data_IF_924957475693
#
_entry.id   IF_924957475693
#
_cell.length_a   1.000
_cell.length_b   1.000
_cell.length_c   1.000
_cell.angle_alpha   90.00
_cell.angle_beta   90.00
_cell.angle_gamma   90.00
#
_symmetry.space_group_name_H-M   'P 1'
#
loop_
_entity.id
_entity.type
_entity.pdbx_description
1 polymer ?
#
# COMPACT_ATOMS: atom_id res chain seq x y z
N UNK A 1 39.68 8.55 -1.91
CA UNK A 1 40.56 9.14 -2.64
C UNK A 1 41.95 10.03 -1.90
N UNK A 2 41.53 10.47 -1.12
CA UNK A 2 42.48 11.02 0.05
C UNK A 2 43.60 9.88 0.90
N UNK A 3 42.80 9.24 1.33
CA UNK A 3 42.85 7.90 2.38
C UNK A 3 43.71 7.01 1.21
N UNK A 4 43.60 7.12 -0.20
CA UNK A 4 43.94 6.21 -1.02
C UNK A 4 45.17 6.61 -1.63
N UNK A 5 45.82 7.99 -0.93
CA UNK A 5 46.92 8.74 -1.72
C UNK A 5 47.30 9.38 -3.43
N UNK A 6 45.49 9.19 -3.86
CA UNK A 6 45.18 10.21 -4.88
C UNK A 6 45.11 11.69 -5.08
N UNK A 7 44.86 12.33 -3.86
CA UNK A 7 45.27 13.13 -3.78
C UNK A 7 46.02 13.88 -2.14
N UNK A 8 46.65 14.72 -1.70
CA UNK A 8 47.11 15.52 -0.93
C UNK A 8 46.26 15.91 -0.15
N UNK A 9 46.85 16.77 1.16
CA UNK A 9 45.63 16.97 1.95
C UNK A 9 45.33 17.99 1.39
N UNK A 10 46.36 19.39 0.90
CA UNK A 10 45.51 20.85 0.47
C UNK A 10 44.72 20.36 -1.00
N UNK A 11 44.89 19.37 -1.35
CA UNK A 11 43.98 18.92 -3.14
C UNK A 11 42.50 18.42 -2.29
N UNK A 12 42.56 17.89 -1.23
CA UNK A 12 41.65 17.14 -1.10
C UNK A 12 40.61 18.47 -0.06
N UNK A 13 41.37 19.46 0.85
CA UNK A 13 40.46 20.47 1.27
C UNK A 13 39.88 21.77 0.04
N UNK A 14 40.72 21.77 -0.92
CA UNK A 14 40.07 22.64 -2.18
C UNK A 14 39.46 22.14 -2.54
N UNK A 15 39.50 20.90 -2.86
CA UNK A 15 38.33 19.62 -3.68
C UNK A 15 36.55 19.59 -2.52
N UNK A 16 36.76 19.71 -1.72
CA UNK A 16 36.04 19.32 -0.88
C UNK A 16 34.85 20.94 -0.50
N UNK A 17 35.91 22.04 -0.44
CA UNK A 17 35.64 23.13 -0.88
C UNK A 17 34.67 23.62 -2.07
N UNK A 18 34.94 22.88 -3.24
CA UNK A 18 34.57 23.02 -4.47
C UNK A 18 33.16 22.81 -4.28
N UNK A 19 32.98 21.25 -3.55
CA UNK A 19 32.00 20.66 -3.84
C UNK A 19 30.68 21.25 -2.79
N UNK A 20 31.41 22.00 -1.84
CA UNK A 20 30.64 22.49 -1.08
C UNK A 20 29.83 24.04 -1.67
N UNK A 21 30.60 24.84 -2.77
CA UNK A 21 29.98 25.51 -3.02
C UNK A 21 29.25 25.17 -4.45
N UNK A 22 29.61 23.96 -5.33
CA UNK A 22 28.83 23.63 -6.03
C UNK A 22 27.68 23.03 -5.37
N UNK A 23 27.07 22.57 -4.57
CA UNK A 23 25.87 22.06 -3.56
C UNK A 23 24.85 23.73 -3.08
N UNK A 24 25.86 24.54 -2.83
CA UNK A 24 24.86 25.45 -2.37
C UNK A 24 24.55 26.04 -3.87
N UNK A 25 25.26 26.00 -5.09
CA UNK A 25 24.60 26.56 -5.98
C UNK A 25 23.90 25.92 -6.83
N UNK A 26 23.75 24.63 -5.91
CA UNK A 26 22.50 24.06 -6.76
C UNK A 26 20.92 23.97 -5.71
N UNK A 27 21.45 24.30 -4.64
CA UNK A 27 20.31 24.14 -3.96
C UNK A 27 19.86 26.30 -3.94
N UNK A 28 20.90 27.24 -4.22
CA UNK A 28 20.41 28.39 -5.06
C UNK A 28 19.83 28.53 -5.99
N UNK A 29 19.33 27.40 -6.93
CA UNK A 29 19.16 27.29 -8.05
C UNK A 29 19.98 28.46 -9.26
N UNK A 30 21.02 28.40 -8.74
CA UNK A 30 22.21 29.44 -9.54
C UNK A 30 22.85 28.88 -10.41
N UNK A 31 22.77 27.41 -10.37
CA UNK A 31 23.49 26.34 -11.23
C UNK A 31 22.59 25.60 -12.39
N UNK A 32 22.20 25.18 -13.37
CA UNK A 32 21.45 24.26 -14.05
C UNK A 32 22.13 23.99 -15.42
N UNK A 33 21.84 22.74 -15.78
CA UNK A 33 22.15 22.16 -16.52
C UNK A 33 21.96 22.34 -18.00
N UNK A 34 22.74 22.60 -19.00
CA UNK A 34 22.80 23.10 -20.27
C UNK A 34 22.72 22.05 -21.39
N UNK A 35 22.32 22.45 -22.48
CA UNK A 35 22.56 21.92 -23.58
C UNK A 35 23.61 20.76 -23.95
N UNK A 36 24.47 21.04 -23.74
CA UNK A 36 26.42 20.56 -23.73
C UNK A 36 26.31 19.02 -22.89
N UNK A 37 25.40 19.32 -21.88
CA UNK A 37 25.79 18.51 -20.48
C UNK A 37 24.72 17.32 -21.50
N UNK A 38 25.02 15.91 -21.26
CA UNK A 38 24.68 14.43 -21.35
C UNK A 38 23.49 13.93 -20.77
N UNK A 39 23.95 14.62 -19.37
CA UNK A 39 22.66 14.26 -17.82
C UNK A 39 23.63 15.38 -17.16
N UNK A 40 22.98 15.31 -15.49
CA UNK A 40 23.14 16.07 -14.37
C UNK A 40 24.21 15.60 -13.91
N UNK A 41 24.77 14.17 -14.41
CA UNK A 41 26.05 13.66 -13.90
C UNK A 41 27.38 14.78 -14.39
N UNK A 42 27.03 14.77 -15.98
CA UNK A 42 27.97 15.64 -16.67
C UNK A 42 28.04 17.12 -16.27
N UNK A 43 26.75 17.46 -16.03
CA UNK A 43 26.46 19.03 -15.53
C UNK A 43 27.44 19.19 -14.45
N UNK A 44 27.02 18.43 -13.23
CA UNK A 44 27.79 18.72 -12.05
C UNK A 44 28.83 18.43 -11.93
N UNK A 45 29.45 17.44 -12.84
CA UNK A 45 31.25 17.21 -13.48
C UNK A 45 31.90 18.92 -14.27
N UNK A 46 30.89 19.26 -15.21
CA UNK A 46 31.26 20.85 -15.30
C UNK A 46 31.36 21.88 -14.20
N UNK A 47 30.45 21.86 -13.40
CA UNK A 47 30.04 23.05 -12.22
C UNK A 47 31.23 22.70 -11.41
N UNK A 48 31.55 21.49 -11.29
CA UNK A 48 32.80 21.47 -10.34
C UNK A 48 33.84 21.70 -10.97
N UNK A 49 33.97 21.41 -12.30
CA UNK A 49 35.28 21.96 -13.18
C UNK A 49 35.87 23.28 -13.25
N UNK A 50 34.68 23.94 -13.45
CA UNK A 50 34.12 25.85 -13.38
C UNK A 50 34.85 25.96 -12.35
N UNK A 51 34.64 25.70 -11.11
CA UNK A 51 35.04 25.85 -9.24
C UNK A 51 36.29 25.56 -9.12
N UNK A 52 36.71 24.49 -9.21
CA UNK A 52 38.17 24.11 -8.85
C UNK A 52 38.83 24.03 -9.79
N UNK A 53 38.66 24.09 -11.49
CA UNK A 53 39.79 24.16 -12.47
C UNK A 53 40.01 22.27 -12.85
N UNK A 54 40.10 22.16 -14.19
CA UNK A 54 40.67 21.32 -14.71
C UNK A 54 41.33 20.45 -13.89
N UNK A 55 42.16 20.71 -13.90
CA UNK A 55 43.32 19.65 -12.90
C UNK A 55 42.89 19.04 -11.66
N UNK A 56 41.99 20.02 -10.55
CA UNK A 56 42.43 19.41 -9.86
C UNK A 56 40.60 18.81 -9.68
N UNK A 57 39.52 19.57 -10.31
CA UNK A 57 38.24 18.70 -10.25
C UNK A 57 38.70 16.94 -10.83
N UNK A 58 39.20 17.49 -12.21
CA UNK A 58 39.41 16.19 -13.02
C UNK A 58 39.69 15.13 -11.95
N UNK A 59 40.68 15.39 -11.20
CA UNK A 59 40.69 13.96 -10.24
C UNK A 59 39.70 13.18 -9.66
N UNK A 60 38.56 14.21 -9.69
CA UNK A 60 37.38 13.38 -8.44
C UNK A 60 37.41 12.67 -9.65
N UNK A 61 36.80 12.04 -10.67
CA UNK A 61 36.32 11.12 -11.51
C UNK A 61 37.20 9.96 -11.68
N UNK A 62 38.59 10.14 -10.81
CA UNK A 62 38.97 8.72 -10.91
C UNK A 62 38.72 7.18 -10.07
N UNK A 63 38.65 6.62 -10.73
CA UNK A 63 38.42 4.77 -10.38
C UNK A 63 36.78 4.56 -10.21
N UNK A 64 35.98 5.60 -10.61
CA UNK A 64 34.69 5.37 -10.69
C UNK A 64 33.84 4.99 -12.36
N UNK A 65 32.94 4.43 -12.51
CA UNK A 65 32.29 4.05 -13.60
C UNK A 65 30.87 5.19 -13.32
N UNK A 66 30.32 5.42 -14.70
CA UNK A 66 28.72 5.91 -14.61
C UNK A 66 27.86 4.86 -14.08
N UNK A 67 28.09 3.36 -14.50
CA UNK A 67 27.63 2.27 -14.14
C UNK A 67 27.20 1.83 -12.76
N UNK A 68 28.24 1.73 -11.60
CA UNK A 68 28.19 1.72 -10.43
C UNK A 68 27.87 2.62 -9.66
N UNK A 69 28.20 4.38 -10.24
CA UNK A 69 27.54 5.60 -9.84
C UNK A 69 26.10 5.51 -9.77
N UNK A 70 25.54 4.74 -11.19
CA UNK A 70 24.18 5.36 -10.82
C UNK A 70 23.19 3.87 -10.15
N UNK A 71 24.27 2.51 -10.59
CA UNK A 71 23.58 1.34 -9.50
C UNK A 71 23.08 2.01 -7.42
N UNK A 72 24.27 2.70 -7.24
CA UNK A 72 24.15 3.24 -5.87
C UNK A 72 23.43 4.21 -5.74
N UNK A 73 23.27 5.12 -6.41
CA UNK A 73 22.28 6.56 -6.42
C UNK A 73 20.24 5.73 -6.34
N UNK A 74 20.25 5.03 -7.41
CA UNK A 74 19.52 4.57 -7.47
C UNK A 74 18.57 3.55 -6.18
N UNK A 75 19.63 2.85 -5.69
CA UNK A 75 19.40 2.47 -4.42
C UNK A 75 18.79 3.38 -3.22
N UNK A 76 20.07 4.21 -3.18
CA UNK A 76 19.29 5.41 -2.04
C UNK A 76 18.30 6.19 -2.23
N UNK A 77 17.91 6.55 -3.75
CA UNK A 77 17.19 7.30 -3.87
C UNK A 77 15.39 6.31 -3.75
N UNK A 78 15.07 5.29 -4.21
CA UNK A 78 14.52 3.76 -3.44
C UNK A 78 14.16 3.55 -2.21
N UNK A 79 15.20 3.27 -1.30
CA UNK A 79 15.41 3.35 -0.01
C UNK A 79 15.03 4.60 1.05
N UNK A 80 14.77 5.84 0.65
CA UNK A 80 14.43 7.37 0.60
C UNK A 80 13.31 7.41 0.58
N UNK A 81 12.80 6.64 -0.85
CA UNK A 81 10.81 6.91 -1.15
C UNK A 81 10.20 6.15 -0.36
N UNK A 82 10.80 4.48 -0.23
CA UNK A 82 10.08 3.49 0.56
C UNK A 82 10.05 3.63 1.84
N UNK A 83 10.69 4.45 2.70
CA UNK A 83 10.57 5.19 3.88
C UNK A 83 9.38 6.20 3.83
N UNK A 84 9.38 6.90 2.88
CA UNK A 84 8.17 8.04 2.77
C UNK A 84 6.93 7.36 2.37
N UNK A 85 7.04 6.34 1.37
CA UNK A 85 5.70 5.65 1.33
C UNK A 85 5.16 4.90 2.31
N UNK A 86 5.73 4.09 3.09
CA UNK A 86 5.62 3.10 4.42
C UNK A 86 5.10 4.02 5.38
N UNK A 87 5.50 5.59 5.66
CA UNK A 87 5.19 6.48 6.55
C UNK A 87 3.59 6.89 6.39
N UNK A 88 3.39 6.88 4.87
CA UNK A 88 2.60 7.49 3.97
C UNK A 88 1.11 6.12 3.75
N UNK A 89 1.41 5.23 3.99
CA UNK A 89 0.47 4.03 4.09
C UNK A 89 0.17 3.62 5.60
N UNK A 90 1.45 4.16 7.04
CA UNK A 90 1.13 4.16 7.95
C UNK A 90 0.08 5.11 8.41
N UNK A 91 0.01 6.39 7.67
CA UNK A 91 -1.05 7.55 7.47
C UNK A 91 -2.60 6.94 7.21
N UNK A 92 -2.83 6.36 6.38
CA UNK A 92 -3.99 5.60 6.09
C UNK A 92 -4.93 4.80 7.33
N UNK A 93 -3.66 4.07 7.17
CA UNK A 93 -3.97 2.84 8.46
C UNK A 93 -4.36 3.54 9.42
N UNK A 94 -3.50 4.26 10.18
CA UNK A 94 -4.12 5.12 10.91
C UNK A 94 -5.56 6.11 10.66
N UNK A 95 -5.81 6.58 9.51
CA UNK A 95 -7.23 7.12 9.32
C UNK A 95 -8.17 6.31 9.70
N UNK A 96 -8.34 4.93 9.00
CA UNK A 96 -8.83 3.26 9.15
C UNK A 96 -8.94 3.07 10.77
N UNK A 97 -8.26 3.31 12.00
CA UNK A 97 -7.93 2.94 12.58
C UNK A 97 -8.70 4.05 13.54
N UNK A 98 -8.90 5.14 13.37
CA UNK A 98 -9.37 6.41 14.06
C UNK A 98 -11.08 5.80 13.81
N UNK A 99 -11.36 5.47 12.44
CA UNK A 99 -12.73 5.38 12.11
C UNK A 99 -13.13 3.96 12.55
N UNK A 100 -12.78 3.25 12.87
CA UNK A 100 -12.45 1.91 13.47
C UNK A 100 -13.16 2.25 14.71
N UNK A 101 -12.45 2.98 15.85
CA UNK A 101 -12.40 3.59 16.85
C UNK A 101 -14.31 4.32 17.21
N UNK A 102 -14.21 5.33 16.53
CA UNK A 102 -14.78 5.85 16.26
C UNK A 102 -16.39 5.36 15.81
N UNK A 103 -16.40 4.27 15.12
CA UNK A 103 -17.61 3.07 14.92
C UNK A 103 -18.23 1.89 15.96
N UNK A 104 -17.19 1.76 17.24
CA UNK A 104 -17.28 1.25 18.48
C UNK A 104 -17.92 0.14 17.71
N UNK A 105 -19.11 0.11 18.12
CA UNK A 105 -20.24 -1.38 18.11
C UNK A 105 -21.17 -1.65 16.83
N UNK A 106 -21.00 -0.39 15.97
CA UNK A 106 -22.00 -0.08 15.04
C UNK A 106 -21.80 -1.60 14.19
N UNK A 107 -22.72 -1.53 13.68
CA UNK A 107 -23.02 -3.19 13.11
C UNK A 107 -23.36 -2.99 11.54
N UNK A 108 -22.98 -3.56 10.52
CA UNK A 108 -23.30 -3.50 9.16
C UNK A 108 -23.83 -4.49 8.48
N UNK A 109 -24.16 -4.72 7.40
CA UNK A 109 -23.94 -6.14 6.90
C UNK A 109 -23.02 -6.87 6.21
N UNK A 110 -22.24 -8.11 6.66
CA UNK A 110 -21.45 -8.26 5.88
C UNK A 110 -21.48 -9.06 4.53
N UNK A 111 -20.39 -9.17 3.78
CA UNK A 111 -20.91 -9.53 2.28
C UNK A 111 -20.00 -10.80 1.87
N UNK A 112 -20.66 -11.47 0.83
CA UNK A 112 -19.97 -12.35 0.07
C UNK A 112 -20.85 -12.84 -1.33
N UNK A 113 -19.80 -12.51 -2.57
CA UNK A 113 -20.51 -12.29 -3.77
C UNK A 113 -21.40 -10.76 -4.01
N UNK A 114 -21.01 -10.07 -2.97
CA UNK A 114 -21.93 -8.97 -3.39
C UNK A 114 -23.55 -9.28 -2.35
N UNK A 115 -23.68 -10.49 -1.76
CA UNK A 115 -24.90 -10.66 -1.27
C UNK A 115 -24.64 -10.49 0.15
N UNK A 116 -25.75 -10.44 1.08
CA UNK A 116 -26.06 -10.30 2.37
C UNK A 116 -25.61 -11.85 3.07
N UNK A 117 -24.35 -11.74 4.02
CA UNK A 117 -24.02 -12.68 4.94
C UNK A 117 -24.36 -12.56 5.86
N UNK A 118 -23.56 -12.48 7.16
CA UNK A 118 -24.04 -12.51 8.42
C UNK A 118 -23.32 -11.17 8.67
N UNK A 119 -24.05 -10.30 10.08
CA UNK A 119 -23.81 -9.14 10.19
C UNK A 119 -22.19 -8.66 10.68
N UNK A 120 -21.52 -7.93 10.69
CA UNK A 120 -20.72 -7.48 11.36
C UNK A 120 -20.22 -6.39 12.10
N UNK A 121 -19.19 -6.14 12.61
CA UNK A 121 -18.71 -5.07 13.16
C UNK A 121 -18.11 -3.79 11.95
N UNK A 122 -18.37 -2.94 11.95
CA UNK A 122 -17.87 -1.70 10.94
C UNK A 122 -16.45 -1.56 11.50
N UNK A 123 -16.24 -1.78 12.64
CA UNK A 123 -14.38 -1.56 12.82
C UNK A 123 -14.07 -2.75 12.42
N UNK A 124 -14.93 -3.99 12.51
CA UNK A 124 -14.26 -5.22 11.52
C UNK A 124 -13.70 -5.37 10.45
N UNK A 125 -14.56 -4.63 9.28
CA UNK A 125 -14.68 -4.60 8.14
C UNK A 125 -13.48 -3.67 7.85
N UNK A 126 -13.32 -2.01 8.44
CA UNK A 126 -12.41 -1.47 8.38
C UNK A 126 -11.26 -1.68 8.88
N UNK A 127 -10.81 -2.73 9.72
CA UNK A 127 -9.77 -3.34 9.98
C UNK A 127 -9.05 -3.90 9.03
N UNK A 128 -9.77 -4.66 8.20
CA UNK A 128 -9.65 -5.41 7.13
C UNK A 128 -8.68 -4.84 5.91
N UNK A 129 -8.96 -4.16 5.61
CA UNK A 129 -8.05 -3.52 5.17
C UNK A 129 -6.37 -2.54 5.59
N UNK A 130 -6.78 -2.59 7.10
CA UNK A 130 -5.01 -2.43 7.92
C UNK A 130 -4.24 -3.49 7.69
N UNK A 131 -4.45 -4.60 7.49
CA UNK A 131 -3.59 -5.86 7.32
C UNK A 131 -3.07 -5.96 6.03
N UNK A 132 -3.62 -5.93 5.25
CA UNK A 132 -2.79 -5.50 3.58
C UNK A 132 -1.70 -4.80 3.23
N UNK A 133 -2.11 -3.41 4.20
CA UNK A 133 -1.29 -2.23 4.11
C UNK A 133 -0.14 -2.34 4.69
N UNK A 134 -0.36 -3.06 5.90
CA UNK A 134 0.32 -3.52 7.13
C UNK A 134 1.71 -4.53 6.41
N UNK A 135 1.23 -5.48 5.51
CA UNK A 135 1.93 -6.42 4.91
C UNK A 135 2.88 -5.79 3.98
N UNK A 136 2.52 -4.54 3.13
CA UNK A 136 2.93 -4.08 2.24
C UNK A 136 3.94 -3.06 3.15
N UNK A 137 3.99 -2.30 3.93
CA UNK A 137 5.01 -1.98 4.77
C UNK A 137 6.30 -2.75 5.22
N UNK A 138 5.46 -4.06 5.93
CA UNK A 138 6.72 -5.41 5.82
C UNK A 138 7.20 -5.70 4.44
N UNK A 139 7.15 -5.54 3.52
CA UNK A 139 7.79 -6.08 2.45
C UNK A 139 8.91 -4.95 2.01
N UNK A 140 7.79 -3.87 2.58
CA UNK A 140 9.80 -2.38 1.97
C UNK A 140 10.34 -2.41 3.36
N UNK A 141 10.39 -3.10 4.08
CA UNK A 141 11.15 -3.35 5.43
C UNK A 141 12.36 -4.14 4.78
N UNK A 142 11.64 -5.31 4.60
CA UNK A 142 12.43 -7.05 4.02
C UNK A 142 12.99 -6.29 3.06
N UNK A 143 12.29 -5.79 1.65
CA UNK A 143 13.34 -5.02 0.90
C UNK A 143 14.34 -3.94 1.26
N UNK A 144 14.37 -3.11 2.12
CA UNK A 144 15.28 -2.25 2.19
C UNK A 144 16.68 -3.23 2.62
N UNK A 145 16.33 -4.09 3.23
CA UNK A 145 17.23 -5.19 4.00
C UNK A 145 18.19 -5.60 3.22
N UNK A 146 17.41 -6.41 1.92
CA UNK A 146 18.10 -6.31 0.64
C UNK A 146 18.75 -5.64 -0.01
N UNK A 147 18.13 -4.00 -0.08
CA UNK A 147 18.84 -3.26 -0.90
C UNK A 147 19.67 -2.40 -0.22
N UNK A 148 20.48 -2.62 1.11
CA UNK A 148 21.87 -2.28 1.93
C UNK A 148 22.73 -2.69 1.69
N UNK A 149 23.01 -3.13 0.26
CA UNK A 149 24.17 -3.15 -0.12
C UNK A 149 24.59 -2.22 -1.15
N UNK A 150 25.87 -1.84 -1.25
CA UNK A 150 26.65 -0.46 -2.00
C UNK A 150 27.12 -1.81 -3.33
N UNK A 151 26.84 -1.11 -4.64
CA UNK A 151 27.99 -1.35 -5.75
C UNK A 151 28.50 -0.66 -6.25
N UNK A 152 28.74 0.64 -5.48
CA UNK A 152 29.67 1.72 -5.40
C UNK A 152 31.48 0.79 -5.36
N UNK A 153 32.27 1.42 -6.43
CA UNK A 153 33.41 0.90 -6.24
C UNK A 153 33.41 -0.50 -7.30
N UNK A 154 32.32 -0.92 -7.94
CA UNK A 154 32.45 -1.87 -8.99
C UNK A 154 32.98 -1.39 -10.14
N UNK A 155 33.01 -0.34 -10.55
CA UNK A 155 33.31 0.59 -11.54
C UNK A 155 32.70 0.01 -13.13
N UNK A 156 33.37 -0.28 -14.13
CA UNK A 156 32.41 -0.24 -15.23
C UNK A 156 31.94 -2.25 -14.75
N UNK A 157 32.35 -2.90 -14.34
CA UNK A 157 32.43 -4.43 -13.99
C UNK A 157 33.26 -4.88 -13.43
N UNK A 158 34.13 -4.53 -13.39
CA UNK A 158 35.37 -5.14 -12.65
C UNK A 158 36.06 -4.56 -11.81
N UNK A 159 35.79 -3.17 -10.94
CA UNK A 159 36.49 -2.55 -10.01
C UNK A 159 37.38 -1.75 -10.60
N UNK A 160 38.56 -1.47 -9.50
CA UNK A 160 39.18 -0.38 -10.05
C UNK A 160 40.60 -1.17 -9.62
N UNK A 161 41.83 -0.53 -9.62
CA UNK A 161 43.16 -0.80 -9.15
C UNK A 161 44.11 0.00 -9.02
N UNK A 162 43.48 1.59 -8.44
CA UNK A 162 43.55 2.66 -7.56
C UNK A 162 43.60 2.69 -6.31
N UNK A 163 43.27 1.45 -5.53
CA UNK A 163 43.17 1.02 -3.77
C UNK A 163 42.37 1.63 -3.34
N UNK A 164 40.97 2.11 -4.01
CA UNK A 164 39.74 3.06 -3.68
C UNK A 164 39.07 1.83 -2.60
N UNK A 165 38.88 2.19 -0.96
CA UNK A 165 38.32 1.04 -0.64
C UNK A 165 36.94 1.23 -0.69
N UNK A 166 36.27 0.22 -1.23
CA UNK A 166 34.75 0.19 -1.20
C UNK A 166 34.12 -0.05 -0.03
N UNK A 167 34.56 -0.62 1.15
CA UNK A 167 34.06 -0.59 2.05
C UNK A 167 33.69 0.58 2.83
N UNK A 168 34.63 0.85 3.30
CA UNK A 168 34.49 2.83 3.51
C UNK A 168 33.39 3.73 2.86
N UNK A 169 33.53 3.27 1.70
CA UNK A 169 32.46 4.29 0.93
C UNK A 169 31.08 3.66 0.67
N UNK A 170 30.98 2.84 1.16
CA UNK A 170 29.67 1.96 1.13
C UNK A 170 29.42 2.54 2.69
N UNK A 171 29.84 2.24 3.62
CA UNK A 171 29.86 2.61 5.14
C UNK A 171 29.36 4.25 4.63
N UNK A 172 29.88 5.60 4.50
CA UNK A 172 29.51 6.61 4.19
C UNK A 172 28.93 6.61 3.72
N UNK A 173 28.44 6.28 2.56
CA UNK A 173 26.93 6.23 2.14
C UNK A 173 25.75 5.62 2.62
N UNK A 174 25.66 5.09 3.74
CA UNK A 174 24.84 4.67 4.49
C UNK A 174 24.32 3.36 4.28
N UNK A 175 25.01 2.68 3.65
CA UNK A 175 24.93 1.18 3.19
C UNK A 175 25.78 0.29 4.05
N UNK A 176 25.58 -1.00 4.25
CA UNK A 176 25.93 -1.89 5.84
C UNK A 176 27.04 -2.82 4.87
N UNK A 177 26.97 -2.78 3.84
CA UNK A 177 28.13 -3.77 3.08
C UNK A 177 28.40 -3.36 1.85
N UNK A 178 29.30 -4.44 0.67
CA UNK A 178 29.46 -4.01 -0.57
C UNK A 178 28.74 -5.31 -1.34
N UNK A 179 28.34 -4.97 -2.65
CA UNK A 179 28.05 -6.12 -3.31
C UNK A 179 29.28 -7.06 -3.41
N UNK A 180 28.50 -8.29 -3.79
CA UNK A 180 29.89 -9.60 -3.35
C UNK A 180 30.11 -9.54 -4.82
N UNK A 181 29.69 -9.35 -6.33
CA UNK A 181 30.21 -9.39 -7.13
C UNK A 181 30.08 -7.94 -8.29
N UNK A 182 31.13 -7.54 -8.97
CA UNK A 182 31.16 -6.31 -9.37
C UNK A 182 30.18 -6.67 -10.79
N UNK A 183 30.43 -7.46 -11.76
CA UNK A 183 29.37 -7.35 -12.50
C UNK A 183 27.93 -7.74 -12.11
N UNK A 184 27.48 -8.14 -11.42
CA UNK A 184 26.47 -7.92 -10.86
C UNK A 184 25.75 -6.76 -10.52
N UNK A 185 26.77 -6.08 -8.93
CA UNK A 185 26.55 -4.97 -8.76
C UNK A 185 26.24 -3.87 -9.98
N UNK A 186 26.44 -3.01 -11.14
CA UNK A 186 26.47 -2.92 -12.00
C UNK A 186 25.41 -3.06 -12.92
N UNK A 187 24.91 -4.39 -12.92
CA UNK A 187 23.39 -4.47 -13.60
C UNK A 187 22.34 -4.78 -13.50
N UNK A 188 22.20 -5.47 -12.03
CA UNK A 188 20.99 -5.87 -10.97
C UNK A 188 20.17 -4.98 -11.07
N UNK A 189 19.31 -5.07 -11.56
CA UNK A 189 17.97 -4.20 -11.23
C UNK A 189 16.41 -5.06 -10.28
N UNK A 190 16.94 -6.75 -10.54
CA UNK A 190 15.90 -6.98 -9.58
C UNK A 190 15.16 -6.23 -8.20
N UNK A 191 15.63 -5.90 -7.46
CA UNK A 191 15.75 -4.64 -6.52
C UNK A 191 14.54 -3.66 -7.27
N UNK A 192 14.91 -2.83 -8.04
CA UNK A 192 14.15 -1.98 -9.28
C UNK A 192 12.71 -2.69 -8.71
N UNK A 193 12.89 -3.51 -9.66
CA UNK A 193 11.46 -4.50 -9.97
C UNK A 193 10.50 -4.94 -8.66
N UNK A 194 11.46 -5.31 -8.01
CA UNK A 194 10.91 -5.88 -6.43
C UNK A 194 10.15 -4.32 -6.10
N UNK A 195 11.05 -3.23 -5.58
CA UNK A 195 10.21 -2.11 -5.27
C UNK A 195 9.22 -1.46 -5.71
N UNK A 196 9.03 -1.81 -7.13
CA UNK A 196 7.72 -1.63 -8.64
C UNK A 196 6.28 -2.75 -7.66
N UNK A 197 7.42 -3.75 -7.55
CA UNK A 197 6.43 -4.78 -7.07
C UNK A 197 5.23 -4.35 -5.97
N UNK A 198 5.96 -4.07 -4.98
CA UNK A 198 5.53 -3.37 -3.97
C UNK A 198 4.43 -2.37 -4.17
N UNK A 199 5.21 -0.90 -4.88
CA UNK A 199 3.93 -0.48 -5.42
C UNK A 199 2.92 -0.38 -6.14
N UNK A 200 3.08 -1.30 -7.15
CA UNK A 200 1.77 -2.39 -7.56
C UNK A 200 0.99 -3.02 -6.44
N UNK A 201 1.80 -3.31 -5.66
CA UNK A 201 0.73 -4.33 -4.52
C UNK A 201 -0.24 -3.22 -3.60
N UNK A 202 0.40 -2.07 -3.06
CA UNK A 202 -0.06 -0.64 -2.34
C UNK A 202 -1.49 -0.81 -3.33
N UNK A 203 -1.17 -0.51 -5.02
CA UNK A 203 -1.95 0.06 -5.70
C UNK A 203 -3.84 -1.02 -5.81
N UNK A 204 -3.49 -1.74 -5.91
CA UNK A 204 -4.12 -3.52 -5.64
C UNK A 204 -5.31 -3.39 -4.51
N UNK A 205 -4.22 -2.79 -3.05
CA UNK A 205 -4.69 -2.99 -1.68
C UNK A 205 -5.46 -1.59 -1.99
N UNK A 206 -5.09 -0.44 -1.79
CA UNK A 206 -6.10 0.28 -2.25
C UNK A 206 -7.10 0.41 -3.08
N UNK A 207 -6.74 -0.11 -3.91
CA UNK A 207 -8.25 -0.05 -5.11
C UNK A 207 -9.38 -0.88 -4.49
N UNK A 208 -9.10 -2.10 -3.94
CA UNK A 208 -9.81 -2.97 -3.30
C UNK A 208 -10.89 -2.18 -2.33
N UNK A 209 -9.86 -1.05 -1.26
CA UNK A 209 -10.83 -0.04 -0.46
C UNK A 209 -11.61 0.98 -1.07
N UNK A 210 -11.24 1.12 -2.38
CA UNK A 210 -11.83 2.45 -3.47
C UNK A 210 -12.72 1.84 -3.67
N UNK A 211 -12.86 0.53 -4.15
CA UNK A 211 -13.93 -0.19 -4.95
C UNK A 211 -15.23 -0.19 -3.72
N UNK A 212 -14.88 -0.30 -2.22
CA UNK A 212 -15.99 -0.83 -1.19
C UNK A 212 -16.54 0.68 -0.74
N UNK A 213 -16.04 1.72 -0.90
CA UNK A 213 -15.97 3.27 -0.18
C UNK A 213 -16.95 3.70 -1.82
N UNK A 214 -16.42 3.34 -2.58
CA UNK A 214 -17.35 3.85 -4.09
C UNK A 214 -18.76 2.89 -3.99
N UNK A 215 -19.01 1.85 -3.48
CA UNK A 215 -19.88 1.25 -3.08
C UNK A 215 -20.58 1.49 -2.38
N UNK A 216 -20.49 1.96 -1.44
CA UNK A 216 -20.96 2.36 0.21
C UNK A 216 -21.56 4.16 0.44
N UNK A 217 -20.82 4.49 -1.35
CA UNK A 217 -21.60 6.13 -0.83
C UNK A 217 -22.10 6.47 -2.15
N UNK A 218 -22.93 5.40 -2.89
CA UNK A 218 -24.13 5.06 -3.90
C UNK A 218 -25.57 5.52 -3.07
N UNK A 219 -26.33 5.92 -3.61
CA UNK A 219 -27.72 6.17 -3.58
C UNK A 219 -28.61 4.87 -2.96
N UNK A 220 -28.03 3.94 -3.77
CA UNK A 220 -28.50 2.70 -3.51
C UNK A 220 -28.25 1.83 -1.71
N UNK A 221 -26.71 1.73 -1.43
CA UNK A 221 -26.02 1.38 -0.06
C UNK A 221 -26.15 2.95 0.62
N UNK A 222 -25.83 3.73 0.44
CA UNK A 222 -26.13 4.88 1.62
C UNK A 222 -25.29 4.57 2.86
N UNK A 223 -24.49 4.05 2.97
CA UNK A 223 -23.57 3.65 4.08
C UNK A 223 -22.61 4.78 4.32
N UNK A 224 -22.39 5.65 3.66
CA UNK A 224 -21.11 6.51 3.56
C UNK A 224 -21.33 7.91 3.38
N UNK A 225 -21.00 8.95 3.87
CA UNK A 225 -20.81 10.07 2.99
C UNK A 225 -19.51 10.53 3.02
N UNK A 226 -18.67 11.21 1.99
CA UNK A 226 -17.42 11.71 1.92
C UNK A 226 -17.70 13.47 2.44
N UNK A 227 -16.54 13.96 2.27
CA UNK A 227 -16.43 15.26 2.81
C UNK A 227 -16.13 16.22 1.18
N UNK A 228 -16.64 17.48 1.53
CA UNK A 228 -16.62 18.33 0.12
C UNK A 228 -15.34 18.37 -0.37
N UNK A 229 -14.69 18.35 0.86
CA UNK A 229 -13.35 18.62 0.49
C UNK A 229 -12.14 17.12 -0.63
N UNK A 230 -12.96 15.97 -0.43
CA UNK A 230 -12.66 14.91 -1.31
C UNK A 230 -14.26 14.27 -2.09
N UNK A 231 -14.62 15.11 -2.58
CA UNK A 231 -15.54 14.88 -3.35
C UNK A 231 -15.55 16.19 -4.56
N UNK A 232 -15.83 15.91 -5.85
CA UNK A 232 -16.73 17.20 -6.44
C UNK A 232 -17.88 16.80 -6.98
N UNK A 233 -18.57 18.12 -7.14
CA UNK A 233 -20.03 18.11 -7.30
C UNK A 233 -20.01 18.27 -9.30
N UNK A 234 -21.32 18.24 -9.83
CA UNK A 234 -21.27 17.92 -11.42
C UNK A 234 -21.64 19.79 -11.74
N UNK A 235 -21.03 19.94 -12.65
CA UNK A 235 -21.32 20.98 -13.44
C UNK A 235 -22.85 21.40 -14.01
N UNK A 236 -23.50 20.06 -14.10
CA UNK A 236 -24.86 20.46 -14.71
C UNK A 236 -25.54 19.68 -13.73
N UNK A 237 -25.50 18.72 -12.82
CA UNK A 237 -26.47 18.18 -11.52
C UNK A 237 -25.88 19.12 -10.05
N UNK A 238 -26.06 19.81 -8.84
CA UNK A 238 -25.81 20.68 -8.01
C UNK A 238 -26.06 19.41 -6.94
N UNK A 239 -26.92 18.77 -6.77
CA UNK A 239 -26.94 17.81 -5.79
C UNK A 239 -25.89 16.74 -6.00
N UNK A 240 -25.35 16.39 -6.76
CA UNK A 240 -24.63 14.96 -7.21
C UNK A 240 -22.74 15.52 -6.83
N UNK A 241 -22.69 14.32 -5.76
CA UNK A 241 -21.03 14.32 -5.19
C UNK A 241 -20.60 13.17 -5.67
N UNK A 242 -19.40 12.80 -6.31
CA UNK A 242 -18.58 11.82 -7.11
C UNK A 242 -17.50 11.95 -5.97
N UNK A 243 -17.35 10.22 -6.04
CA UNK A 243 -16.17 10.35 -5.07
C UNK A 243 -14.58 9.80 -5.47
N UNK A 244 -14.76 11.17 -5.80
CA UNK A 244 -13.41 11.54 -7.21
C UNK A 244 -12.06 10.38 -6.51
N UNK A 245 -11.78 10.41 -5.61
CA UNK A 245 -10.72 10.05 -5.10
C UNK A 245 -10.06 8.76 -4.80
N UNK A 246 -11.59 8.30 -4.70
CA UNK A 246 -11.52 6.65 -4.49
C UNK A 246 -11.50 6.03 -5.98
N UNK A 247 -12.23 6.70 -6.84
CA UNK A 247 -11.99 6.15 -8.35
C UNK A 247 -10.65 6.45 -8.97
N UNK A 248 -10.03 8.00 -8.76
CA UNK A 248 -8.81 8.39 -8.99
C UNK A 248 -7.64 6.99 -8.53
N UNK A 249 -8.01 6.78 -7.62
CA UNK A 249 -6.71 5.95 -6.55
C UNK A 249 -7.18 4.32 -7.32
N UNK A 250 -8.63 3.94 -7.44
CA UNK A 250 -8.87 2.59 -8.29
C UNK A 250 -8.34 2.87 -9.54
N UNK A 251 -8.27 3.66 -11.07
CA UNK A 251 -7.77 4.02 -11.69
C UNK A 251 -6.46 4.25 -11.90
N UNK A 252 -5.49 4.58 -10.48
CA UNK A 252 -3.83 4.55 -10.46
C UNK A 252 -3.50 3.41 -10.16
N UNK A 253 -3.94 2.56 -9.23
CA UNK A 253 -3.72 1.33 -9.44
C UNK A 253 -3.22 0.45 -11.08
N UNK A 254 -4.01 0.66 -11.74
CA UNK A 254 -3.57 0.29 -13.44
C UNK A 254 -2.45 0.33 -13.82
N UNK A 255 -2.11 1.85 -13.56
CA UNK A 255 -0.98 2.43 -13.79
C UNK A 255 0.05 1.44 -13.51
N UNK A 256 0.31 1.68 -11.89
CA UNK A 256 1.16 0.73 -11.05
C UNK A 256 1.39 -0.28 -11.22
N UNK A 257 0.46 -1.13 -12.12
CA UNK A 257 0.76 -2.24 -12.58
C UNK A 257 1.61 -2.47 -13.83
N UNK A 258 0.85 -1.32 -14.66
CA UNK A 258 1.64 -1.06 -15.82
C UNK A 258 2.92 -0.76 -16.10
N UNK A 259 3.69 0.25 -15.05
CA UNK A 259 5.14 0.23 -14.89
C UNK A 259 5.90 -0.78 -14.29
N UNK A 260 5.32 -1.56 -13.51
CA UNK A 260 5.97 -2.76 -13.40
C UNK A 260 5.58 -3.93 -14.21
N UNK A 261 5.16 -4.17 -15.16
CA UNK A 261 4.99 -4.94 -16.55
C UNK A 261 6.04 -4.41 -17.44
N UNK A 262 5.90 -2.86 -17.72
CA UNK A 262 6.70 -2.63 -18.46
C UNK A 262 8.67 -3.01 -17.75
N UNK A 263 8.37 -2.70 -16.92
CA UNK A 263 9.79 -2.62 -16.19
C UNK A 263 10.42 -3.90 -16.48
N UNK A 264 9.63 -5.44 -16.04
CA UNK A 264 9.94 -6.39 -16.42
C UNK A 264 10.02 -7.31 -17.75
N UNK A 265 9.39 -6.09 -18.68
CA UNK A 265 9.53 -6.55 -19.93
C UNK A 265 11.19 -6.23 -20.29
N UNK A 266 11.55 -5.11 -19.85
CA UNK A 266 12.82 -4.24 -20.21
C UNK A 266 13.81 -5.60 -19.65
N UNK A 267 13.82 -5.91 -18.17
CA UNK A 267 14.69 -6.46 -17.64
C UNK A 267 15.23 -7.90 -18.50
N UNK A 268 14.07 -8.36 -18.90
CA UNK A 268 13.85 -10.03 -19.63
C UNK A 268 14.77 -9.93 -20.66
N UNK A 269 15.71 -11.15 -20.77
CA UNK A 269 16.71 -11.43 -22.07
C UNK A 269 17.69 -10.20 -21.90
N UNK A 270 17.91 -9.61 -21.02
CA UNK A 270 19.84 -8.56 -21.12
C UNK A 270 20.44 -9.62 -20.46
N UNK A 271 21.76 -9.38 -21.26
CA UNK A 271 23.11 -10.07 -20.49
C UNK A 271 23.30 -9.24 -19.14
N UNK A 272 24.57 -10.41 -18.62
CA UNK A 272 24.84 -9.59 -17.58
C UNK A 272 26.06 -8.45 -17.74
N UNK A 273 25.98 -7.75 -16.60
CA UNK A 273 26.63 -5.69 -16.98
C UNK A 273 25.59 -5.32 -17.47
N UNK A 274 26.22 -3.76 -17.60
CA UNK A 274 25.33 -2.72 -17.86
C UNK A 274 24.96 -2.46 -19.40
N UNK A 275 23.52 -2.61 -19.66
CA UNK A 275 23.48 -2.75 -21.24
C UNK A 275 22.42 -1.07 -20.82
N UNK A 276 22.28 -0.35 -22.25
CA UNK A 276 21.67 0.67 -21.96
C UNK A 276 19.89 0.81 -22.17
N UNK A 277 19.56 -0.48 -22.23
CA UNK A 277 18.49 -0.55 -21.80
C UNK A 277 17.76 -0.72 -20.48
N UNK A 278 18.98 -0.59 -19.37
CA UNK A 278 18.90 -0.18 -17.99
C UNK A 278 18.03 1.31 -17.59
N UNK A 279 18.22 1.97 -18.59
CA UNK A 279 17.73 3.51 -18.35
C UNK A 279 16.31 3.43 -18.59
N UNK A 280 15.62 2.38 -18.78
CA UNK A 280 14.18 2.56 -18.79
C UNK A 280 13.63 1.92 -17.36
N UNK A 281 14.82 1.78 -16.52
CA UNK A 281 14.35 1.41 -14.95
C UNK A 281 13.58 2.81 -14.15
N UNK A 282 13.88 3.94 -14.37
CA UNK A 282 13.86 5.05 -13.83
C UNK A 282 12.85 5.37 -13.79
N UNK A 283 12.31 5.79 -15.14
CA UNK A 283 10.77 6.23 -15.30
C UNK A 283 9.46 5.99 -14.61
N UNK A 284 9.80 4.01 -14.75
CA UNK A 284 8.60 2.97 -14.24
C UNK A 284 8.46 4.03 -12.52
N UNK A 285 9.68 3.08 -11.59
CA UNK A 285 9.48 3.81 -10.66
C UNK A 285 9.05 5.31 -9.75
N UNK A 286 9.73 6.05 -10.84
CA UNK A 286 9.96 7.81 -10.37
C UNK A 286 8.33 7.41 -10.42
N UNK A 287 7.47 7.55 -11.84
CA UNK A 287 6.09 7.35 -11.92
C UNK A 287 5.27 7.15 -10.58
N UNK A 288 5.57 5.61 -10.24
CA UNK A 288 5.12 4.93 -9.11
C UNK A 288 5.48 5.91 -7.97
N UNK A 289 6.47 6.23 -7.70
CA UNK A 289 6.98 7.12 -6.45
C UNK A 289 5.75 8.28 -6.52
N UNK A 290 5.81 9.23 -7.01
CA UNK A 290 5.02 10.15 -7.84
C UNK A 290 3.30 10.26 -7.56
N UNK A 291 3.30 9.02 -8.33
CA UNK A 291 1.66 8.56 -8.05
C UNK A 291 1.38 8.16 -6.69
N UNK A 292 2.21 7.48 -5.93
CA UNK A 292 1.55 7.05 -4.58
C UNK A 292 1.81 8.36 -3.35
N UNK A 293 3.32 9.00 -3.68
CA UNK A 293 3.18 10.11 -2.84
C UNK A 293 2.31 11.34 -2.66
N UNK A 294 1.39 11.46 -3.91
CA UNK A 294 0.44 11.88 -4.13
C UNK A 294 -0.80 12.01 -4.03
N UNK A 295 -1.29 10.12 -3.79
CA UNK A 295 -2.81 9.38 -3.51
C UNK A 295 -2.42 9.20 -2.29
N UNK A 296 -1.62 8.95 -1.38
CA UNK A 296 -1.70 7.76 0.25
C UNK A 296 -2.20 9.55 0.69
N UNK A 297 -1.84 10.74 0.86
CA UNK A 297 -1.93 12.02 1.88
C UNK A 297 -3.62 12.20 1.68
N UNK A 298 -3.63 12.16 0.05
CA UNK A 298 -5.43 12.80 -0.23
C UNK A 298 -6.06 11.66 -0.48
N UNK A 299 -5.55 9.83 0.07
CA UNK A 299 -6.49 9.31 0.39
C UNK A 299 -6.62 8.86 2.04
N UNK A 300 -5.56 9.27 2.52
CA UNK A 300 -6.12 9.18 4.16
C UNK A 300 -6.86 10.29 4.43
N UNK A 301 -6.91 11.31 4.32
CA UNK A 301 -7.77 12.58 4.18
C UNK A 301 -9.24 12.44 4.39
N UNK A 302 -9.54 11.27 2.93
CA UNK A 302 -10.69 10.85 2.42
C UNK A 302 -10.72 10.02 3.63
N UNK A 303 -10.27 8.90 3.80
CA UNK A 303 -10.69 7.93 5.02
C UNK A 303 -10.72 8.75 6.22
N UNK A 304 -10.23 9.93 6.73
CA UNK A 304 -10.20 10.06 7.94
C UNK A 304 -11.56 10.87 7.92
N UNK A 305 -12.37 11.86 6.96
CA UNK A 305 -13.20 12.39 7.32
C UNK A 305 -14.57 11.86 6.70
N UNK A 306 -14.49 11.17 5.94
CA UNK A 306 -15.63 10.41 5.97
C UNK A 306 -16.79 9.60 7.44
N UNK A 307 -17.68 9.72 6.66
CA UNK A 307 -19.19 10.08 7.81
C UNK A 307 -20.15 8.51 7.68
N UNK A 308 -20.44 7.71 8.34
CA UNK A 308 -21.07 6.34 7.68
C UNK A 308 -22.34 6.63 8.67
N UNK A 309 -23.67 6.47 8.20
CA UNK A 309 -24.66 6.35 8.42
C UNK A 309 -24.85 5.06 8.92
N UNK A 310 -24.60 5.14 10.57
CA UNK A 310 -24.83 3.90 11.21
C UNK A 310 -26.58 3.48 11.26
N UNK A 311 -27.41 4.42 11.34
CA UNK A 311 -28.78 3.64 11.39
C UNK A 311 -28.97 2.79 10.21
N UNK A 312 -28.85 3.48 8.76
CA UNK A 312 -28.44 2.73 8.05
C UNK A 312 -28.00 1.59 7.92
N UNK A 313 -26.78 1.40 8.11
CA UNK A 313 -25.85 -0.08 8.19
C UNK A 313 -26.81 -0.83 9.34
N UNK A 314 -26.98 -0.67 10.51
CA UNK A 314 -27.67 -0.90 11.12
C UNK A 314 -29.16 -1.86 10.37
N UNK A 315 -29.88 -1.29 10.11
CA UNK A 315 -31.05 -1.63 9.12
C UNK A 315 -30.75 -2.54 8.16
N UNK A 316 -29.86 -2.49 7.49
CA UNK A 316 -29.41 -3.52 6.18
C UNK A 316 -28.81 -4.44 6.78
N UNK A 317 -28.32 -4.59 8.31
CA UNK A 317 -27.22 -5.72 8.73
C UNK A 317 -28.51 -7.03 9.18
N UNK A 318 -29.52 -6.97 9.68
CA UNK A 318 -30.43 -8.26 9.53
C UNK A 318 -31.48 -8.47 8.27
N UNK A 319 -31.00 -7.75 7.53
CA UNK A 319 -32.13 -7.74 6.47
C UNK A 319 -31.65 -9.27 5.07
N UNK A 320 -32.79 -9.80 4.31
CA UNK A 320 -31.98 -10.93 3.59
C UNK A 320 -31.87 -12.06 4.05
N UNK A 321 -32.56 -12.59 5.36
CA UNK A 321 -32.08 -13.42 6.16
C UNK A 321 -31.11 -14.05 6.81
N UNK A 322 -30.06 -12.72 7.08
CA UNK A 322 -28.62 -12.91 7.47
C UNK A 322 -28.61 -13.38 8.63
N UNK A 323 -29.84 -13.64 9.34
CA UNK A 323 -29.77 -14.53 10.68
C UNK A 323 -29.71 -15.74 10.24
N UNK A 324 -30.07 -16.60 9.64
CA UNK A 324 -30.26 -18.09 8.92
C UNK A 324 -29.06 -18.94 9.79
N UNK A 325 -27.75 -18.10 9.83
CA UNK A 325 -26.89 -19.06 10.81
C UNK A 325 -26.85 -19.19 11.64
N UNK A 326 -26.96 -18.38 12.27
CA UNK A 326 -27.29 -17.56 13.72
C UNK A 326 -28.35 -18.82 14.46
N UNK A 327 -29.22 -18.92 13.59
CA UNK A 327 -30.49 -20.16 13.34
C UNK A 327 -29.79 -21.94 13.42
N UNK A 328 -28.76 -21.72 12.62
CA UNK A 328 -28.57 -23.49 12.43
C UNK A 328 -27.00 -23.65 13.51
N UNK A 329 -26.71 -22.31 13.72
CA UNK A 329 -25.61 -22.53 15.00
C UNK A 329 -26.14 -23.01 16.12
N UNK A 330 -27.45 -21.99 16.74
CA UNK A 330 -27.97 -22.04 18.00
C UNK A 330 -28.91 -23.32 18.16
N UNK A 331 -28.96 -24.14 17.00
CA UNK A 331 -29.61 -25.22 16.74
C UNK A 331 -28.55 -26.71 17.63
N UNK A 332 -27.20 -26.58 16.65
CA UNK A 332 -25.77 -27.09 16.74
C UNK A 332 -25.58 -27.00 18.58
N UNK A 333 -25.46 -25.65 19.13
CA UNK A 333 -25.41 -25.32 20.58
C UNK A 333 -26.35 -26.56 21.24
N UNK A 334 -27.44 -26.81 20.88
CA UNK A 334 -28.81 -27.55 21.31
C UNK A 334 -28.34 -28.96 21.10
N UNK A 335 -27.62 -29.44 20.87
CA UNK A 335 -27.31 -31.14 20.41
C UNK A 335 -27.77 -31.67 18.90
N UNK A 336 -28.70 -30.66 18.00
CA UNK A 336 -28.87 -31.58 16.86
C UNK A 336 -28.21 -31.20 16.02
N UNK A 337 -27.83 -32.24 15.02
CA UNK A 337 -26.93 -32.53 13.98
C UNK A 337 -26.65 -31.76 12.89
N UNK A 338 -26.05 -31.04 12.40
CA UNK A 338 -25.84 -29.47 11.74
C UNK A 338 -26.61 -29.80 10.11
N UNK A 339 -26.39 -31.46 9.83
CA UNK A 339 -27.34 -31.44 8.70
C UNK A 339 -28.60 -30.91 8.65
N UNK A 340 -29.00 -31.27 9.65
CA UNK A 340 -30.85 -31.22 10.39
C UNK A 340 -30.45 -29.86 11.12
N UNK A 341 -30.26 -28.91 11.52
CA UNK A 341 -30.02 -27.50 11.58
C UNK A 341 -30.03 -26.70 10.87
N UNK A 342 -29.24 -27.57 9.42
CA UNK A 342 -29.19 -26.31 8.39
C UNK A 342 -30.45 -26.56 7.90
N UNK A 343 -31.16 -27.54 7.63
CA UNK A 343 -32.55 -28.41 6.94
C UNK A 343 -33.82 -26.67 7.95
N UNK A 344 -33.68 -27.04 9.06
CA UNK A 344 -34.61 -26.53 9.78
C UNK A 344 -34.84 -25.07 9.98
N UNK A 345 -33.65 -24.38 9.47
CA UNK A 345 -32.89 -23.28 9.85
C UNK A 345 -33.56 -23.10 7.75
N UNK A 346 -33.32 -23.39 6.93
CA UNK A 346 -33.89 -22.98 5.79
C UNK A 346 -35.13 -23.42 6.06
N UNK A 347 -35.95 -24.07 6.45
CA UNK A 347 -37.50 -24.09 6.55
C UNK A 347 -38.03 -22.79 7.67
N UNK A 348 -37.29 -22.06 7.97
CA UNK A 348 -37.61 -20.74 8.80
C UNK A 348 -37.63 -19.84 7.90
N UNK A 349 -36.35 -19.94 7.13
CA UNK A 349 -36.11 -18.80 5.63
C UNK A 349 -37.33 -18.73 4.69
N UNK A 350 -38.08 -20.19 4.41
CA UNK A 350 -38.83 -20.62 3.72
C UNK A 350 -40.26 -19.74 4.23
N UNK A 351 -40.47 -20.08 5.27
CA UNK A 351 -41.35 -19.08 5.98
C UNK A 351 -42.08 -18.23 5.90
N UNK A 352 -40.50 -17.81 6.07
CA UNK A 352 -40.41 -16.04 6.41
C UNK A 352 -40.68 -15.52 4.69
N UNK A 353 -40.71 -16.23 4.22
CA UNK A 353 -40.47 -15.47 2.47
C UNK A 353 -41.86 -16.39 2.17
N UNK A 354 -42.99 -16.86 2.83
CA UNK A 354 -43.68 -17.25 2.44
C UNK A 354 -44.77 -15.99 3.03
N UNK A 355 -44.65 -15.57 4.21
CA UNK A 355 -45.71 -14.15 4.77
C UNK A 355 -44.65 -12.98 4.75
N UNK A 356 -44.19 -12.79 3.23
CA UNK A 356 -42.98 -11.99 2.99
C UNK A 356 -42.76 -10.86 4.02
N UNK A 357 -41.90 -11.74 4.50
CA UNK A 357 -41.23 -10.90 5.91
C UNK A 357 -39.56 -11.21 6.08
N UNK A 358 -38.96 -11.05 7.26
CA UNK A 358 -37.68 -11.54 7.32
C UNK A 358 -37.52 -12.55 8.88
N UNK A 359 -36.42 -13.29 9.06
CA UNK A 359 -36.55 -14.22 10.19
C UNK A 359 -37.56 -13.56 11.47
N UNK A 360 -37.12 -12.02 11.73
CA UNK A 360 -37.47 -11.65 13.17
C UNK A 360 -38.96 -11.37 12.68
N UNK A 361 -39.79 -11.73 11.62
CA UNK A 361 -41.00 -11.30 11.69
C UNK A 361 -42.03 -12.45 11.86
N UNK A 362 -41.60 -13.82 12.10
CA UNK A 362 -41.80 -15.09 12.12
C UNK A 362 -42.21 -15.35 14.02
N UNK A 363 -43.46 -15.79 13.73
CA UNK A 363 -43.74 -15.72 15.10
C UNK A 363 -43.35 -17.25 15.90
N UNK A 364 -43.76 -17.02 17.36
CA UNK A 364 -43.43 -18.13 18.35
C UNK A 364 -43.72 -19.69 17.55
N UNK A 365 -45.09 -19.48 17.23
CA UNK A 365 -46.13 -20.32 16.70
C UNK A 365 -45.41 -21.14 15.32
N UNK A 366 -44.73 -20.14 14.30
CA UNK A 366 -44.22 -20.38 13.15
C UNK A 366 -42.78 -20.90 13.75
N UNK A 367 -41.97 -20.36 14.42
CA UNK A 367 -40.68 -21.67 15.09
C UNK A 367 -41.35 -22.49 15.74
N UNK A 368 -42.16 -23.20 16.60
CA UNK A 368 -43.02 -23.30 17.39
C UNK A 368 -42.66 -24.52 16.32
N UNK A 369 -43.82 -24.71 14.95
CA UNK A 369 -44.25 -25.80 14.43
C UNK A 369 -43.22 -26.03 13.41
N UNK A 370 -42.09 -25.43 13.36
CA UNK A 370 -40.89 -25.79 12.75
C UNK A 370 -39.83 -26.66 13.56
N UNK A 371 -39.36 -26.19 14.85
CA UNK A 371 -38.58 -26.67 15.38
C UNK A 371 -39.08 -27.74 16.40
N UNK A 372 -40.52 -28.36 16.63
CA UNK A 372 -41.11 -29.26 17.21
C UNK A 372 -40.24 -30.11 17.34
N UNK A 373 -39.76 -30.83 18.30
CA UNK A 373 -39.42 -32.26 17.89
C UNK A 373 -37.95 -32.42 17.89
N UNK A 374 -36.84 -31.52 17.85
CA UNK A 374 -36.06 -31.39 18.14
C UNK A 374 -35.12 -30.28 19.17
N UNK A 375 -35.86 -29.50 19.19
CA UNK A 375 -35.35 -28.52 21.08
C UNK A 375 -36.83 -28.29 21.77
N UNK A 376 -36.47 -28.02 22.87
CA UNK A 376 -37.80 -28.00 23.86
C UNK A 376 -38.35 -26.63 23.60
N UNK A 377 -39.66 -26.87 23.71
CA UNK A 377 -40.76 -25.61 23.87
C UNK A 377 -40.28 -24.55 24.68
N UNK A 378 -39.82 -24.61 26.00
CA UNK A 378 -39.44 -23.80 26.41
C UNK A 378 -37.96 -22.96 25.88
N UNK A 379 -36.89 -23.51 25.10
CA UNK A 379 -36.19 -23.27 24.58
C UNK A 379 -36.23 -22.50 23.43
N UNK A 380 -37.10 -22.48 22.60
CA UNK A 380 -37.56 -22.28 21.24
C UNK A 380 -38.79 -20.62 21.75
N UNK A 381 -39.26 -20.58 22.80
CA UNK A 381 -39.88 -19.22 23.49
C UNK A 381 -38.36 -18.04 23.42
N UNK A 382 -37.37 -18.43 23.58
CA UNK A 382 -36.05 -17.91 23.90
C UNK A 382 -35.55 -17.32 22.49
N UNK A 383 -35.92 -17.94 21.36
CA UNK A 383 -34.93 -18.05 20.14
C UNK A 383 -34.70 -16.38 19.75
N UNK A 384 -35.53 -15.99 19.92
CA UNK A 384 -35.78 -14.20 19.38
C UNK A 384 -34.79 -13.61 20.04
N UNK A 385 -34.43 -14.23 21.47
CA UNK A 385 -33.18 -13.06 22.02
C UNK A 385 -32.24 -13.91 22.11
N UNK A 386 -31.82 -14.80 22.16
CA UNK A 386 -30.70 -15.92 22.11
C UNK A 386 -30.02 -15.82 20.58
N UNK A 387 -31.04 -15.97 19.39
CA UNK A 387 -30.25 -15.90 18.37
C UNK A 387 -29.65 -14.29 17.64
N UNK A 388 -30.41 -13.42 18.17
CA UNK A 388 -29.88 -11.87 17.41
C UNK A 388 -28.35 -11.72 17.86
N UNK A 389 -27.63 -11.97 16.91
CA UNK A 389 -26.07 -10.94 16.49
C UNK A 389 -25.07 -11.84 17.14
N UNK A 390 -25.49 -13.03 17.46
CA UNK A 390 -24.50 -14.04 18.37
C UNK A 390 -22.92 -14.40 17.60
N UNK A 391 -22.68 -14.11 16.68
CA UNK A 391 -21.86 -14.16 15.72
C UNK A 391 -21.08 -12.93 16.08
N UNK A 392 -21.56 -11.68 16.53
CA UNK A 392 -20.89 -10.72 16.56
C UNK A 392 -19.77 -10.84 18.01
N UNK A 393 -19.63 -11.72 18.94
CA UNK A 393 -18.79 -11.85 19.91
C UNK A 393 -18.61 -13.09 19.66
N UNK A 394 -18.55 -13.91 18.51
CA UNK A 394 -17.18 -14.85 18.31
C UNK A 394 -15.42 -14.48 17.76
N UNK A 395 -16.10 -13.28 17.07
CA UNK A 395 -15.10 -12.34 16.37
C UNK A 395 -14.65 -11.14 17.38
N UNK A 396 -14.27 -11.25 18.62
CA UNK A 396 -13.86 -10.04 19.33
C UNK A 396 -13.00 -9.26 18.93
N UNK A 397 -13.09 -8.32 18.78
CA UNK A 397 -11.51 -7.20 17.74
C UNK A 397 -11.08 -6.65 19.09
N UNK A 398 -11.75 -6.48 20.36
CA UNK A 398 -11.00 -6.10 21.40
C UNK A 398 -9.46 -6.55 21.87
N UNK A 399 -8.83 -7.52 20.70
CA UNK A 399 -7.35 -7.89 20.51
C UNK A 399 -7.16 -6.88 19.19
N UNK A 400 -7.68 -6.16 18.65
CA UNK A 400 -7.06 -4.93 17.78
C UNK A 400 -7.58 -3.83 18.24
N UNK A 401 -8.25 -3.10 19.02
CA UNK A 401 -8.58 -2.03 19.17
C UNK A 401 -7.78 -1.39 20.94
#
# INVERSE_FOLDING_TARGET
MHRAGLLNEKEYADLSCALDELQKRVDDETFAPIEEDEDEATALERGLLEIAGNELGGKLRAGRSRNDQIAALIRMFLRRHARVIASLLLSVCQALLNQSKNAKDAVMPGRTHMQHAQPILLAHQLMAHVWPLLRDVNRFIDWDLRADESPYGAGALAGNTLGLNSEEVAKELGFSKVCANSIDATASRDLVAEFSFIAAMIGVDISRLSEEIIIWNTQEFAFVRLDDAYSTGSSIMPQKKNPDIAELARGKAGRLIGDLTGLMATLKGLPTAYARDLQEDKEAVFDQIDTLEVLLPAFAGMVETMKFDLNRLYEQSSTGFALATDIAEWLVKKGVPFRNAHTLSGLCVKRAEEIGGDLADLSDDDFSNILSGFVDSAEIANIRTTVSYTHLRAHETDSYL
#
